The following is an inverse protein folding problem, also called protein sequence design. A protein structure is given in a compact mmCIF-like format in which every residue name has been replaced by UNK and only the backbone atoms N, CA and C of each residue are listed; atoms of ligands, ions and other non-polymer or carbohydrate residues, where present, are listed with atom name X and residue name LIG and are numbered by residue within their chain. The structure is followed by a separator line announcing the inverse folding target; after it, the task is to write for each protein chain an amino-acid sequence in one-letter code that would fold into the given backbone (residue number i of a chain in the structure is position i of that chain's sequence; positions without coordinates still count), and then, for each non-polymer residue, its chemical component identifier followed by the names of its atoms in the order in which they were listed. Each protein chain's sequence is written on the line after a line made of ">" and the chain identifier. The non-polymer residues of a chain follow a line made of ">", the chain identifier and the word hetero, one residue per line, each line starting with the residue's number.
data_IF_009619898113
#
_entry.id   IF_009619898113
#
_cell.length_a   1.000
_cell.length_b   1.000
_cell.length_c   1.000
_cell.angle_alpha   90.00
_cell.angle_beta   90.00
_cell.angle_gamma   90.00
#
_symmetry.space_group_name_H-M   'P 1'
#
loop_
_entity.id
_entity.type
_entity.pdbx_description
1 polymer ?
#
# COMPACT_ATOMS: atom_id res chain seq x y z
N UNK A 1 -28.31 -11.38 -10.12
CA UNK A 1 -28.75 -10.54 -11.02
C UNK A 1 -27.72 -9.81 -11.59
N UNK A 2 -27.87 -9.44 -12.67
CA UNK A 2 -26.35 -9.18 -13.31
C UNK A 2 -26.08 -7.50 -13.02
N UNK A 3 -25.05 -7.23 -13.02
CA UNK A 3 -24.37 -5.91 -12.65
C UNK A 3 -25.24 -4.82 -13.44
N UNK A 4 -25.34 -5.20 -14.99
CA UNK A 4 -26.19 -4.08 -15.55
C UNK A 4 -27.25 -3.97 -15.46
N UNK A 5 -28.04 -4.68 -14.68
CA UNK A 5 -29.53 -4.07 -14.32
C UNK A 5 -29.67 -3.81 -13.15
N UNK A 6 -28.49 -3.61 -12.22
CA UNK A 6 -28.45 -2.40 -10.88
C UNK A 6 -28.31 -1.31 -11.48
N UNK A 7 -27.72 -0.72 -12.10
CA UNK A 7 -27.04 0.12 -13.02
C UNK A 7 -28.21 1.05 -13.59
N UNK A 8 -28.54 -0.03 -14.76
CA UNK A 8 -29.90 0.59 -15.44
C UNK A 8 -31.05 1.36 -14.35
N UNK A 9 -31.60 0.10 -13.38
CA UNK A 9 -32.35 0.76 -12.31
C UNK A 9 -32.16 1.99 -11.70
N UNK A 10 -30.88 2.26 -11.25
CA UNK A 10 -30.18 3.33 -10.94
C UNK A 10 -30.56 4.42 -11.39
N UNK A 11 -29.98 4.41 -13.30
CA UNK A 11 -30.15 5.53 -13.57
C UNK A 11 -31.28 5.78 -14.26
N UNK A 12 -32.10 4.65 -13.86
CA UNK A 12 -33.92 4.68 -14.28
C UNK A 12 -33.77 5.61 -16.35
N UNK A 13 -32.94 4.96 -17.17
CA UNK A 13 -33.39 5.52 -18.22
C UNK A 13 -32.63 6.93 -18.56
N UNK A 14 -31.53 7.52 -16.96
CA UNK A 14 -31.48 8.76 -17.49
C UNK A 14 -29.75 8.75 -18.28
N UNK A 15 -29.64 9.69 -19.27
CA UNK A 15 -28.50 10.22 -19.36
C UNK A 15 -27.36 10.46 -18.63
N UNK A 16 -26.30 10.32 -19.02
CA UNK A 16 -25.08 10.74 -18.38
C UNK A 16 -24.49 11.85 -19.24
N UNK A 17 -23.51 12.64 -18.79
CA UNK A 17 -22.95 13.54 -19.84
C UNK A 17 -21.71 13.62 -19.33
N UNK A 18 -20.24 13.20 -19.68
CA UNK A 18 -19.03 13.84 -19.33
C UNK A 18 -18.90 14.76 -19.26
N UNK A 19 -18.64 15.46 -18.42
CA UNK A 19 -17.84 16.91 -18.14
C UNK A 19 -16.47 16.92 -17.58
N UNK A 20 -15.50 17.87 -18.24
CA UNK A 20 -14.38 18.44 -17.36
C UNK A 20 -14.41 18.70 -16.37
N UNK A 21 -13.56 18.03 -15.14
CA UNK A 21 -13.56 18.85 -13.66
C UNK A 21 -13.38 20.21 -13.75
N UNK A 22 -12.76 20.43 -13.96
CA UNK A 22 -12.25 21.88 -14.40
C UNK A 22 -13.91 23.40 -15.10
N UNK A 23 -14.92 22.31 -15.84
CA UNK A 23 -15.97 22.87 -16.38
C UNK A 23 -17.16 22.66 -15.08
N UNK A 24 -17.04 21.92 -14.35
CA UNK A 24 -17.74 21.75 -12.95
C UNK A 24 -17.08 21.95 -11.84
N UNK A 25 -15.51 22.12 -11.38
CA UNK A 25 -15.29 22.54 -10.12
C UNK A 25 -14.03 23.57 -10.21
N UNK A 26 -13.70 24.27 -9.14
CA UNK A 26 -12.73 25.14 -9.42
C UNK A 26 -11.87 24.22 -8.63
N UNK A 27 -10.33 23.58 -8.86
CA UNK A 27 -8.93 23.28 -8.38
C UNK A 27 -7.92 23.75 -7.97
N UNK A 28 -8.28 24.09 -6.45
CA UNK A 28 -7.75 25.38 -5.34
C UNK A 28 -6.51 24.98 -5.30
N UNK A 29 -5.38 25.82 -5.41
CA UNK A 29 -4.37 25.48 -4.90
C UNK A 29 -4.21 25.94 -3.31
N UNK A 30 -3.52 25.05 -2.18
CA UNK A 30 -3.36 25.48 -1.07
C UNK A 30 -2.42 26.60 -0.65
N UNK A 31 -1.87 27.03 0.49
CA UNK A 31 -1.52 27.95 0.91
C UNK A 31 -0.15 27.54 1.48
N UNK A 32 0.52 27.66 1.63
CA UNK A 32 2.16 27.28 2.44
C UNK A 32 1.60 27.70 3.84
N UNK A 33 2.10 26.58 4.90
CA UNK A 33 2.12 27.26 6.36
C UNK A 33 3.95 26.42 6.57
N UNK A 34 4.56 27.69 7.51
CA UNK A 34 5.74 27.18 7.62
C UNK A 34 5.22 25.97 8.96
N UNK A 35 6.05 24.68 9.22
CA UNK A 35 6.72 23.49 9.91
C UNK A 35 6.59 24.08 11.59
N UNK A 36 7.37 25.66 11.75
CA UNK A 36 7.23 26.19 12.99
C UNK A 36 5.64 26.58 13.95
N UNK A 37 4.87 26.94 12.62
CA UNK A 37 3.60 26.99 13.42
C UNK A 37 2.59 25.69 13.33
N UNK A 38 2.86 24.43 13.60
CA UNK A 38 2.52 23.87 13.58
C UNK A 38 2.18 22.81 14.97
N UNK A 39 1.69 22.38 15.74
CA UNK A 39 1.32 21.61 17.10
C UNK A 39 0.53 20.57 17.14
N UNK A 40 0.89 19.68 18.21
CA UNK A 40 -0.26 18.74 18.28
C UNK A 40 -1.12 18.62 18.65
N UNK A 41 -1.67 19.97 19.46
CA UNK A 41 -2.47 20.07 20.09
C UNK A 41 -3.61 21.09 19.49
N UNK A 42 -2.81 21.65 18.36
CA UNK A 42 -4.16 21.99 18.16
C UNK A 42 -5.30 21.55 16.93
N UNK A 43 -5.90 22.37 16.81
CA UNK A 43 -7.79 21.80 15.97
C UNK A 43 -7.45 21.32 14.68
N UNK A 44 -6.90 22.21 13.55
CA UNK A 44 -7.00 21.81 12.43
C UNK A 44 -5.81 21.42 11.33
N UNK A 45 -6.19 19.84 10.91
CA UNK A 45 -5.09 18.72 10.52
C UNK A 45 -4.53 19.88 9.23
N UNK A 46 -3.06 20.08 9.05
CA UNK A 46 -2.68 20.48 8.03
C UNK A 46 -2.09 19.31 6.48
N UNK A 47 -2.88 19.52 5.53
CA UNK A 47 -1.80 18.11 4.40
C UNK A 47 -1.08 19.06 3.43
N UNK A 48 -0.15 18.42 2.92
CA UNK A 48 0.76 18.86 2.61
C UNK A 48 0.84 18.06 0.84
N UNK A 49 1.85 17.00 1.14
CA UNK A 49 2.75 16.07 0.34
C UNK A 49 2.21 14.44 0.78
N UNK A 50 1.25 14.28 1.82
CA UNK A 50 0.59 12.86 1.55
C UNK A 50 -0.83 13.05 2.76
N UNK A 51 -1.39 12.06 2.73
CA UNK A 51 -2.93 12.26 3.19
C UNK A 51 -2.48 12.30 5.24
N UNK A 52 -1.54 12.14 6.03
CA UNK A 52 -1.49 12.26 6.67
C UNK A 52 -0.98 13.61 6.83
N UNK A 53 -2.00 14.16 8.31
CA UNK A 53 -1.47 15.50 8.68
C UNK A 53 -0.08 15.35 8.50
N UNK A 54 0.66 16.58 8.19
CA UNK A 54 1.84 17.40 8.64
C UNK A 54 2.04 17.82 10.31
N UNK A 55 0.88 18.09 10.45
CA UNK A 55 1.05 18.33 11.62
C UNK A 55 -0.70 19.27 12.15
N UNK A 56 -1.02 20.14 13.28
CA UNK A 56 -2.18 20.64 13.34
C UNK A 56 -2.28 22.31 13.36
N UNK A 57 -3.09 22.91 13.07
CA UNK A 57 -2.67 24.59 13.26
C UNK A 57 -4.13 24.86 13.74
N UNK A 58 -4.00 26.12 14.41
CA UNK A 58 -5.66 26.47 15.21
C UNK A 58 -6.37 27.35 13.85
N UNK A 59 -6.53 27.34 12.25
CA UNK A 59 -7.08 27.66 11.49
C UNK A 59 -7.18 26.64 10.64
N UNK A 60 -8.31 26.99 9.66
CA UNK A 60 -8.47 25.85 8.71
C UNK A 60 -8.56 27.06 7.44
N UNK A 61 -8.40 26.53 5.91
CA UNK A 61 -8.74 27.16 4.93
C UNK A 61 -9.31 26.25 3.67
N UNK A 62 -9.89 25.03 4.38
CA UNK A 62 -11.06 24.72 3.65
C UNK A 62 -11.81 23.67 4.70
N UNK A 63 -13.29 23.62 4.03
CA UNK A 63 -14.21 23.05 5.10
C UNK A 63 -13.99 21.42 4.74
N UNK A 64 -14.64 20.78 5.81
CA UNK A 64 -14.83 19.55 5.70
C UNK A 64 -16.01 19.39 4.77
N UNK A 65 -15.78 17.87 4.06
CA UNK A 65 -16.41 17.00 3.23
C UNK A 65 -15.39 17.32 1.83
N UNK A 66 -14.07 18.05 1.75
CA UNK A 66 -13.81 18.40 0.66
C UNK A 66 -12.84 17.53 0.13
N UNK A 67 -12.74 17.07 -1.41
CA UNK A 67 -12.01 16.43 -1.83
C UNK A 67 -10.54 17.01 -2.45
N UNK A 68 -9.54 16.38 -2.07
CA UNK A 68 -8.05 16.63 -2.08
C UNK A 68 -7.23 15.53 -3.04
N UNK A 69 -6.08 16.45 -3.91
CA UNK A 69 -5.47 15.82 -4.72
C UNK A 69 -4.10 15.99 -4.20
N UNK A 70 -2.97 15.31 -3.90
CA UNK A 70 -1.77 15.52 -3.60
C UNK A 70 -1.48 16.07 -4.90
N UNK A 71 -0.59 17.07 -5.13
CA UNK A 71 0.18 17.54 -6.26
C UNK A 71 1.52 17.56 -6.25
N UNK A 72 2.27 17.34 -5.03
CA UNK A 72 3.95 17.68 -4.85
C UNK A 72 4.25 16.36 -4.02
N UNK A 73 5.88 15.47 -3.92
CA UNK A 73 6.28 14.25 -3.51
C UNK A 73 5.87 13.17 -4.05
N UNK A 74 6.39 12.08 -3.19
CA UNK A 74 5.94 10.58 -3.87
C UNK A 74 4.59 10.23 -3.61
N UNK A 75 3.88 11.38 -2.89
CA UNK A 75 2.29 10.91 -3.14
C UNK A 75 1.79 11.49 -3.88
N UNK A 76 1.90 12.34 -4.84
CA UNK A 76 1.72 13.12 -5.62
C UNK A 76 0.48 12.00 -6.56
N UNK A 77 -0.08 12.94 -7.15
CA UNK A 77 -1.12 12.02 -8.06
C UNK A 77 -2.66 11.22 -6.77
N UNK A 78 -2.26 10.88 -5.72
CA UNK A 78 -3.35 10.26 -4.15
C UNK A 78 -4.04 11.35 -3.92
N UNK A 79 -5.66 10.59 -4.03
CA UNK A 79 -6.53 11.26 -3.73
C UNK A 79 -6.87 11.16 -2.82
N UNK A 80 -7.26 12.18 -1.87
CA UNK A 80 -7.95 12.06 0.02
C UNK A 80 -9.29 12.76 -0.31
N UNK A 81 -9.93 12.65 1.02
CA UNK A 81 -11.51 13.30 0.99
C UNK A 81 -11.24 13.79 2.99
N UNK A 82 -11.23 15.02 3.00
CA UNK A 82 -11.11 15.14 4.76
C UNK A 82 -12.73 15.49 5.24
N UNK A 83 -13.47 14.44 6.63
CA UNK A 83 -14.30 14.80 6.89
C UNK A 83 -14.00 15.89 7.98
N UNK A 84 -13.50 16.66 7.95
CA UNK A 84 -13.15 18.04 8.78
C UNK A 84 -12.52 18.87 7.97
N UNK A 85 -12.81 20.27 9.10
CA UNK A 85 -12.01 21.47 8.61
C UNK A 85 -10.86 21.26 8.69
N UNK A 86 -10.10 21.85 7.69
CA UNK A 86 -8.91 21.43 7.61
C UNK A 86 -7.86 22.90 6.75
N UNK A 87 -6.03 22.68 7.36
CA UNK A 87 -5.43 23.69 6.13
C UNK A 87 -5.09 22.70 5.24
N UNK A 88 -5.02 23.20 3.72
CA UNK A 88 -4.42 23.30 2.64
C UNK A 88 -3.42 24.24 2.56
N UNK A 89 -2.21 23.15 2.31
CA UNK A 89 -0.96 23.40 1.97
C UNK A 89 -0.69 23.27 0.71
N UNK A 90 0.72 24.44 0.02
CA UNK A 90 0.91 24.20 -1.50
C UNK A 90 1.03 23.03 -2.01
N UNK A 91 1.41 21.99 -1.39
CA UNK A 91 1.38 20.42 -1.86
C UNK A 91 -0.04 19.94 -1.82
N UNK A 92 -0.68 20.48 -2.03
CA UNK A 92 -2.36 19.96 -2.13
C UNK A 92 -3.27 21.14 -3.02
N UNK A 93 -3.64 19.98 -3.54
CA UNK A 93 -4.71 20.71 -4.52
C UNK A 93 -6.23 20.09 -3.78
N UNK A 94 -7.11 21.35 -3.97
CA UNK A 94 -8.75 21.23 -3.27
C UNK A 94 -9.74 21.52 -4.24
N UNK A 95 -10.89 20.86 -3.93
CA UNK A 95 -11.65 21.16 -5.26
C UNK A 95 -12.86 21.81 -4.24
N UNK A 96 -13.89 23.12 -5.10
CA UNK A 96 -14.04 23.83 -4.40
C UNK A 96 -15.21 22.94 -4.60
N UNK A 97 -16.06 23.33 -3.31
CA UNK A 97 -17.83 22.91 -3.51
C UNK A 97 -18.62 24.13 -4.30
N UNK A 98 -19.15 22.77 -4.93
CA UNK A 98 -20.41 22.95 -5.78
C UNK A 98 -21.80 22.47 -5.69
N UNK A 99 -22.96 23.71 -5.73
CA UNK A 99 -24.63 22.75 -5.53
C UNK A 99 -24.83 21.59 -6.56
N UNK A 100 -24.02 21.39 -7.37
CA UNK A 100 -24.59 20.33 -8.31
C UNK A 100 -23.89 19.21 -8.28
N UNK A 101 -22.96 18.97 -7.08
CA UNK A 101 -22.16 18.25 -6.84
C UNK A 101 -22.08 17.91 -5.76
N UNK A 102 -22.55 16.24 -5.39
CA UNK A 102 -21.92 15.72 -4.18
C UNK A 102 -20.30 15.29 -4.29
N UNK A 103 -19.72 16.11 -2.99
CA UNK A 103 -18.14 16.03 -3.31
C UNK A 103 -17.74 14.22 -2.83
N UNK A 104 -18.80 13.90 -1.57
CA UNK A 104 -18.40 12.69 -1.98
C UNK A 104 -18.42 11.56 -3.47
N UNK A 105 -19.25 11.81 -3.83
CA UNK A 105 -19.56 11.09 -5.25
C UNK A 105 -18.30 11.70 -6.29
N UNK A 106 -18.13 13.12 -6.15
CA UNK A 106 -17.18 13.56 -6.82
C UNK A 106 -15.24 12.76 -6.03
N UNK A 107 -15.36 12.40 -5.08
CA UNK A 107 -14.34 11.73 -4.22
C UNK A 107 -13.98 10.48 -4.84
N UNK A 108 -15.41 9.53 -4.57
CA UNK A 108 -14.89 8.19 -5.48
C UNK A 108 -15.05 7.92 -7.16
N UNK A 109 -15.83 8.81 -8.03
CA UNK A 109 -15.08 9.16 -9.47
C UNK A 109 -13.66 9.48 -9.52
N UNK A 110 -12.99 10.63 -8.43
CA UNK A 110 -11.34 10.75 -8.89
C UNK A 110 -10.77 9.62 -8.12
N UNK A 111 -11.29 8.81 -7.28
CA UNK A 111 -10.60 7.57 -7.30
C UNK A 111 -10.39 6.53 -8.33
N UNK A 112 -10.87 6.35 -8.98
CA UNK A 112 -11.13 5.65 -9.87
C UNK A 112 -9.91 6.34 -10.72
N UNK A 113 -9.42 7.29 -11.02
CA UNK A 113 -8.43 8.16 -11.76
C UNK A 113 -7.11 8.40 -10.88
N UNK A 114 -7.34 7.69 -10.10
CA UNK A 114 -5.65 7.94 -9.17
C UNK A 114 -5.01 7.27 -9.82
N UNK A 115 -4.77 5.84 -10.55
CA UNK A 115 -3.63 5.39 -11.38
C UNK A 115 -2.99 6.60 -12.31
N UNK A 116 -3.92 6.71 -13.09
CA UNK A 116 -3.69 7.75 -14.27
C UNK A 116 -3.53 9.11 -13.58
N UNK A 117 -3.41 9.87 -12.50
CA UNK A 117 -3.07 10.96 -12.09
C UNK A 117 -1.70 10.35 -11.82
N UNK A 118 -1.53 9.46 -10.78
CA UNK A 118 0.23 9.19 -10.58
C UNK A 118 0.55 8.65 -11.56
N UNK A 119 0.30 8.56 -13.18
CA UNK A 119 1.11 8.38 -14.24
C UNK A 119 1.25 9.52 -14.99
N UNK A 120 0.88 10.77 -14.74
CA UNK A 120 1.21 12.12 -14.76
C UNK A 120 2.04 12.83 -14.52
N UNK A 121 2.45 12.72 -12.94
CA UNK A 121 3.00 13.09 -12.22
C UNK A 121 4.56 12.99 -13.02
N UNK A 122 5.12 14.60 -13.07
CA UNK A 122 5.92 14.71 -13.59
C UNK A 122 7.76 14.63 -12.05
N UNK A 123 8.66 13.64 -12.91
CA UNK A 123 9.30 13.10 -11.89
C UNK A 123 10.67 13.91 -11.82
N UNK A 124 10.83 15.41 -12.64
CA UNK A 124 12.20 15.49 -13.17
C UNK A 124 12.27 16.44 -11.69
N UNK A 125 13.18 16.01 -10.90
CA UNK A 125 13.10 16.88 -9.71
C UNK A 125 12.39 16.71 -8.50
N UNK A 126 11.26 17.28 -7.75
CA UNK A 126 10.20 16.53 -6.37
C UNK A 126 9.13 16.07 -7.66
N UNK A 127 9.29 15.55 -7.55
CA UNK A 127 7.49 14.62 -8.16
C UNK A 127 6.42 16.22 -7.88
N UNK A 128 5.53 16.43 -8.85
CA UNK A 128 4.87 17.58 -9.64
C UNK A 128 3.73 16.98 -10.30
N UNK A 129 1.93 17.39 -9.73
CA UNK A 129 1.17 17.01 -10.64
C UNK A 129 0.99 18.50 -10.90
N UNK A 130 0.52 18.64 -12.26
CA UNK A 130 -0.10 19.32 -12.59
C UNK A 130 -1.66 19.89 -12.71
N UNK A 131 -1.95 21.37 -12.06
CA UNK A 131 -3.78 21.44 -12.04
C UNK A 131 -4.36 21.31 -13.68
N UNK A 132 -3.70 21.21 -14.77
CA UNK A 132 -3.93 21.50 -15.93
C UNK A 132 -4.99 20.27 -16.30
N UNK A 133 -3.68 18.83 -15.62
CA UNK A 133 -4.24 17.24 -15.78
C UNK A 133 -5.12 16.99 -14.96
N UNK A 134 -5.60 17.44 -13.67
CA UNK A 134 -6.99 17.34 -12.61
C UNK A 134 -7.86 18.17 -13.39
N UNK A 135 -7.93 19.43 -14.06
CA UNK A 135 -9.00 20.15 -14.80
C UNK A 135 -10.01 19.14 -16.03
N UNK A 136 -8.83 18.48 -16.64
CA UNK A 136 -9.53 17.60 -17.92
C UNK A 136 -9.42 16.25 -17.36
N UNK A 137 -9.61 15.85 -16.09
CA UNK A 137 -10.45 14.71 -16.27
C UNK A 137 -11.75 14.76 -16.11
N UNK A 138 -12.63 14.03 -16.80
CA UNK A 138 -13.82 13.33 -17.49
C UNK A 138 -14.36 12.78 -15.91
N UNK A 139 -15.62 13.44 -15.41
CA UNK A 139 -16.65 14.07 -14.50
C UNK A 139 -18.27 13.16 -15.35
N UNK A 140 -18.91 11.98 -14.22
CA UNK A 140 -20.11 11.65 -14.84
C UNK A 140 -20.99 12.25 -14.06
N UNK A 141 -21.68 13.32 -15.11
CA UNK A 141 -22.91 13.93 -14.51
C UNK A 141 -24.19 13.37 -15.13
N UNK A 142 -24.69 12.40 -14.00
CA UNK A 142 -26.28 12.00 -14.23
C UNK A 142 -27.12 12.96 -14.12
N UNK A 143 -28.25 12.86 -15.39
CA UNK A 143 -29.25 13.61 -15.74
C UNK A 143 -29.33 14.95 -15.62
N UNK A 144 -28.01 15.31 -16.68
CA UNK A 144 -27.83 17.24 -16.69
C UNK A 144 -28.85 18.29 -16.38
N UNK A 145 -29.66 17.93 -17.23
CA UNK A 145 -31.38 18.84 -17.21
C UNK A 145 -31.95 18.69 -16.06
N UNK A 146 -31.71 17.88 -14.98
CA UNK A 146 -32.08 18.00 -13.91
C UNK A 146 -31.17 18.07 -12.61
N UNK A 147 -31.14 18.72 -11.76
CA UNK A 147 -29.78 19.43 -10.67
C UNK A 147 -30.27 18.04 -9.51
N UNK A 148 -31.65 18.37 -9.18
CA UNK A 148 -32.07 17.53 -7.53
C UNK A 148 -32.29 16.07 -7.99
N UNK A 149 -32.84 15.46 -9.35
CA UNK A 149 -32.55 14.13 -9.89
C UNK A 149 -30.93 13.89 -9.60
N UNK A 150 -30.06 14.45 -10.37
CA UNK A 150 -28.69 14.72 -11.00
C UNK A 150 -28.17 14.32 -8.67
N UNK A 151 -28.51 14.53 -8.01
CA UNK A 151 -27.89 15.02 -6.93
C UNK A 151 -28.24 13.99 -6.08
N UNK A 152 -30.00 13.58 -6.15
CA UNK A 152 -30.43 11.91 -5.90
C UNK A 152 -29.83 10.67 -6.53
N UNK A 153 -29.59 10.88 -7.15
CA UNK A 153 -28.80 9.91 -8.63
C UNK A 153 -27.39 9.42 -7.22
N UNK A 154 -26.22 10.54 -7.46
CA UNK A 154 -25.18 10.78 -7.27
C UNK A 154 -25.10 10.20 -5.80
N UNK A 155 -25.99 10.45 -5.15
CA UNK A 155 -26.14 10.18 -3.54
C UNK A 155 -26.42 8.73 -3.36
N UNK A 156 -27.71 8.25 -3.99
CA UNK A 156 -27.48 6.62 -3.95
C UNK A 156 -25.90 5.92 -4.23
N UNK A 157 -25.64 6.49 -5.18
CA UNK A 157 -23.89 6.16 -5.47
C UNK A 157 -23.35 6.21 -4.29
N UNK A 158 -22.99 6.68 -3.58
CA UNK A 158 -22.48 7.30 -2.68
C UNK A 158 -22.71 6.25 -1.19
N UNK A 159 -24.10 5.92 -1.05
CA UNK A 159 -24.44 5.21 0.08
C UNK A 159 -24.11 3.66 -0.04
N UNK A 160 -24.17 3.61 -1.75
CA UNK A 160 -23.36 2.19 -2.16
C UNK A 160 -21.56 1.81 -1.68
N UNK A 161 -20.96 2.83 -2.17
CA UNK A 161 -19.99 2.71 -2.07
C UNK A 161 -19.57 3.04 -0.73
N UNK A 162 -19.92 3.67 -0.07
CA UNK A 162 -19.72 4.24 1.03
C UNK A 162 -19.73 2.57 2.07
N UNK A 163 -20.84 1.55 1.75
CA UNK A 163 -21.42 0.91 2.51
C UNK A 163 -20.25 -0.34 2.08
N UNK A 164 -19.66 -0.67 1.09
CA UNK A 164 -18.47 -1.44 0.33
C UNK A 164 -17.21 -0.86 1.26
N UNK A 165 -16.73 0.42 1.01
CA UNK A 165 -15.55 0.48 1.28
C UNK A 165 -15.80 0.93 3.04
N UNK A 166 -16.84 0.63 4.28
CA UNK A 166 -16.93 0.25 5.41
C UNK A 166 -16.35 -1.18 5.67
N UNK A 167 -17.51 -2.10 4.66
CA UNK A 167 -17.09 -3.17 4.90
C UNK A 167 -15.97 -3.67 4.48
N UNK A 168 -14.83 -3.46 3.10
CA UNK A 168 -13.99 -3.34 3.45
C UNK A 168 -12.80 -3.45 4.22
N UNK A 169 -13.02 -1.75 4.99
CA UNK A 169 -12.34 -1.67 6.18
C UNK A 169 -12.53 -2.73 7.35
N UNK A 170 -13.49 -3.06 7.61
CA UNK A 170 -13.61 -3.88 8.94
C UNK A 170 -13.45 -5.32 8.79
N UNK A 171 -13.49 -6.07 7.31
CA UNK A 171 -13.12 -6.99 7.30
C UNK A 171 -11.49 -6.81 6.96
N UNK A 172 -10.57 -6.17 6.23
CA UNK A 172 -8.90 -5.46 6.43
C UNK A 172 -9.09 -5.75 8.27
N UNK A 173 -9.75 -4.92 8.75
CA UNK A 173 -9.08 -4.83 10.29
C UNK A 173 -9.15 -6.19 11.06
N UNK A 174 -10.15 -7.19 10.25
CA UNK A 174 -10.51 -8.49 11.46
C UNK A 174 -9.97 -9.11 10.48
N UNK A 175 -8.94 -9.60 9.23
CA UNK A 175 -8.64 -10.25 8.58
C UNK A 175 -6.60 -9.97 9.44
N UNK A 176 -6.26 -8.30 9.65
CA UNK A 176 -5.13 -8.19 10.29
C UNK A 176 -4.84 -8.62 11.60
N UNK A 177 -5.68 -8.76 12.24
CA UNK A 177 -5.74 -8.93 13.79
C UNK A 177 -5.73 -10.31 13.75
N UNK A 178 -6.63 -10.83 12.73
CA UNK A 178 -6.19 -12.78 12.98
C UNK A 178 -4.83 -13.47 12.73
N UNK A 179 -4.13 -12.35 11.28
CA UNK A 179 -2.86 -12.27 11.21
C UNK A 179 -1.96 -12.17 12.19
N UNK A 180 -2.20 -11.15 12.98
CA UNK A 180 -1.34 -10.79 14.49
C UNK A 180 -1.32 -11.95 15.45
N UNK A 181 -2.37 -12.58 15.56
CA UNK A 181 -2.77 -13.51 16.43
C UNK A 181 -2.40 -14.76 15.90
N UNK A 182 -2.49 -15.21 15.16
CA UNK A 182 -1.74 -16.61 14.37
C UNK A 182 -0.26 -16.65 14.59
N UNK A 183 0.20 -15.47 13.77
CA UNK A 183 1.62 -15.07 14.13
C UNK A 183 2.51 -15.15 15.94
N UNK A 184 1.58 -14.91 16.83
CA UNK A 184 1.96 -15.23 17.96
C UNK A 184 1.35 -16.09 18.50
N UNK A 185 0.55 -16.86 18.07
CA UNK A 185 0.68 -18.49 18.33
C UNK A 185 1.33 -19.25 17.93
N UNK A 186 1.89 -18.85 16.52
CA UNK A 186 3.28 -19.64 15.54
C UNK A 186 4.56 -19.63 16.74
N UNK A 187 4.73 -18.33 16.74
CA UNK A 187 5.97 -17.93 17.57
C UNK A 187 5.66 -18.79 18.77
N UNK A 188 4.95 -18.63 19.58
CA UNK A 188 4.68 -19.65 21.35
C UNK A 188 4.95 -21.09 21.00
N UNK A 189 4.31 -21.08 20.09
CA UNK A 189 4.44 -23.14 19.71
C UNK A 189 6.07 -23.23 19.32
N UNK A 190 6.23 -22.77 18.38
CA UNK A 190 7.62 -22.75 18.15
C UNK A 190 8.49 -22.58 18.86
N UNK A 191 8.44 -21.83 20.02
CA UNK A 191 9.74 -21.67 21.22
C UNK A 191 9.41 -22.67 21.84
N UNK A 192 8.38 -23.02 22.20
CA UNK A 192 8.10 -24.09 22.87
C UNK A 192 8.61 -25.26 22.54
N UNK A 193 8.19 -25.52 21.12
CA UNK A 193 8.59 -26.88 20.69
C UNK A 193 10.24 -26.67 20.61
N UNK A 194 11.38 -26.01 20.62
CA UNK A 194 12.70 -25.73 20.53
C UNK A 194 13.01 -25.21 21.41
N UNK A 195 12.51 -25.52 22.73
CA UNK A 195 13.24 -24.94 24.17
C UNK A 195 13.41 -26.45 25.00
N UNK A 196 14.69 -26.75 24.48
CA UNK A 196 15.43 -27.89 24.91
C UNK A 196 16.53 -27.82 26.20
N UNK A 197 16.31 -26.36 26.61
CA UNK A 197 16.86 -26.05 28.06
C UNK A 197 16.75 -26.61 28.94
N UNK A 198 17.43 -27.29 29.73
CA UNK A 198 17.83 -28.21 30.77
C UNK A 198 17.00 -27.38 32.23
N UNK A 199 17.52 -25.99 32.18
CA UNK A 199 16.99 -25.52 33.47
C UNK A 199 15.58 -25.36 33.18
N UNK A 200 14.71 -25.36 32.41
CA UNK A 200 12.91 -24.91 32.14
C UNK A 200 12.40 -26.46 31.91
N UNK A 201 11.02 -26.15 33.42
CA UNK A 201 10.02 -26.93 33.01
C UNK A 201 9.94 -27.40 31.66
N UNK A 202 10.41 -28.59 31.22
CA UNK A 202 9.68 -28.88 29.49
C UNK A 202 8.25 -29.03 29.54
N UNK A 203 7.62 -28.96 28.28
CA UNK A 203 6.28 -28.96 28.51
C UNK A 203 5.65 -30.69 28.33
N UNK A 204 5.12 -31.17 28.80
CA UNK A 204 4.79 -32.25 28.81
C UNK A 204 4.40 -33.03 27.63
N UNK A 205 3.91 -32.61 26.56
CA UNK A 205 3.65 -32.98 24.87
C UNK A 205 5.38 -32.91 24.30
N UNK A 206 6.55 -32.16 25.00
CA UNK A 206 7.92 -32.14 24.20
C UNK A 206 8.73 -33.28 25.14
N UNK A 207 8.38 -33.55 25.98
CA UNK A 207 8.77 -35.07 26.63
C UNK A 207 8.26 -35.97 26.18
N UNK A 208 7.14 -36.51 25.97
CA UNK A 208 6.16 -37.17 25.00
C UNK A 208 6.78 -37.51 23.53
N UNK A 209 7.36 -36.34 22.91
CA UNK A 209 7.74 -36.28 21.16
C UNK A 209 9.43 -36.69 21.86
N UNK A 210 9.78 -36.51 22.59
CA UNK A 210 11.44 -36.87 23.06
C UNK A 210 11.56 -38.74 23.32
N UNK A 211 10.65 -38.71 24.03
CA UNK A 211 10.69 -40.41 24.14
C UNK A 211 11.63 -40.77 24.78
N UNK A 212 12.05 -40.30 25.93
CA UNK A 212 14.08 -40.01 26.51
C UNK A 212 15.03 -40.34 25.65
N UNK A 213 14.58 -39.77 24.34
CA UNK A 213 15.98 -39.30 23.73
C UNK A 213 16.28 -38.17 24.17
N UNK A 214 18.09 -38.22 24.35
CA UNK A 214 18.80 -36.90 24.70
C UNK A 214 19.37 -35.95 23.26
N UNK A 215 18.82 -34.84 23.72
CA UNK A 215 19.43 -33.23 22.65
C UNK A 215 20.26 -33.02 22.63
N UNK A 216 21.16 -33.19 21.51
CA UNK A 216 22.61 -32.68 21.71
C UNK A 216 22.92 -31.73 20.92
N UNK A 217 23.03 -30.95 21.55
CA UNK A 217 23.77 -29.36 21.03
C UNK A 217 24.64 -29.39 20.03
N UNK A 218 24.98 -29.27 19.23
CA UNK A 218 25.53 -29.15 18.25
C UNK A 218 26.39 -27.50 17.49
N UNK A 219 27.71 -26.59 17.59
CA UNK A 219 27.33 -26.06 16.39
C UNK A 219 26.95 -25.86 15.35
N UNK A 220 26.43 -24.86 14.26
CA UNK A 220 25.37 -25.15 13.18
C UNK A 220 26.64 -24.90 12.51
N UNK A 221 27.75 -24.73 12.31
CA UNK A 221 29.02 -25.10 11.06
C UNK A 221 29.10 -26.82 11.69
N UNK A 222 29.15 -27.54 12.38
CA UNK A 222 29.36 -28.82 12.21
C UNK A 222 28.36 -29.84 11.83
N UNK A 223 26.99 -29.03 11.36
CA UNK A 223 25.77 -29.80 11.04
C UNK A 223 25.64 -29.22 10.01
N UNK A 224 25.79 -28.48 9.30
CA UNK A 224 25.43 -28.05 7.58
C UNK A 224 26.76 -26.89 7.08
N UNK A 225 26.31 -26.74 6.21
CA UNK A 225 27.71 -26.02 5.00
C UNK A 225 26.83 -24.66 5.16
N UNK A 226 27.57 -23.61 5.44
CA UNK A 226 27.90 -22.42 5.32
C UNK A 226 27.84 -21.93 4.09
N UNK A 227 27.51 -21.55 3.62
CA UNK A 227 28.08 -20.25 2.47
C UNK A 227 27.79 -18.93 2.25
N UNK A 228 28.55 -17.49 2.06
CA UNK A 228 27.83 -16.60 1.53
C UNK A 228 27.61 -16.45 0.30
N UNK A 229 26.74 -15.67 -0.21
CA UNK A 229 26.51 -15.28 -1.61
C UNK A 229 27.16 -14.66 -2.29
N UNK A 230 26.28 -14.88 -3.88
CA UNK A 230 27.67 -14.17 -4.68
C UNK A 230 27.20 -12.97 -4.74
N UNK A 231 28.07 -12.05 -4.73
CA UNK A 231 28.08 -10.39 -4.63
C UNK A 231 28.00 -9.94 -6.35
N UNK A 232 26.53 -10.20 -6.80
CA UNK A 232 26.13 -9.72 -8.34
C UNK A 232 26.20 -8.04 -8.45
N UNK A 233 27.09 -7.53 -9.62
CA UNK A 233 26.72 -6.08 -10.33
C UNK A 233 25.50 -5.68 -10.46
N UNK A 234 25.18 -4.41 -9.84
CA UNK A 234 23.77 -3.96 -10.38
C UNK A 234 23.27 -3.73 -11.55
N UNK A 235 24.59 -3.11 -12.50
CA UNK A 235 24.96 -2.53 -13.53
C UNK A 235 24.94 -3.75 -14.98
N UNK A 236 24.56 -5.15 -14.43
CA UNK A 236 24.21 -6.36 -15.04
C UNK A 236 23.04 -6.88 -15.41
N UNK A 237 22.07 -6.55 -14.12
CA UNK A 237 20.97 -7.09 -14.20
C UNK A 237 19.98 -6.86 -15.73
N UNK A 238 19.35 -7.56 -15.77
CA UNK A 238 18.57 -8.16 -16.99
C UNK A 238 17.18 -8.46 -16.61
N UNK A 239 16.49 -8.00 -17.93
CA UNK A 239 14.84 -8.38 -17.33
C UNK A 239 14.28 -9.93 -17.63
N UNK A 240 15.12 -10.75 -18.54
CA UNK A 240 15.52 -11.84 -18.16
C UNK A 240 16.84 -12.89 -18.15
N UNK A 241 16.86 -14.06 -17.91
CA UNK A 241 18.08 -14.83 -17.50
C UNK A 241 17.61 -15.46 -16.63
N UNK A 242 18.79 -16.02 -16.01
CA UNK A 242 18.88 -16.90 -14.69
C UNK A 242 18.53 -16.10 -13.11
N UNK A 243 17.47 -16.47 -12.56
CA UNK A 243 16.93 -15.37 -11.57
C UNK A 243 17.97 -15.11 -10.11
N UNK A 244 17.92 -14.01 -9.49
CA UNK A 244 18.91 -13.88 -8.80
C UNK A 244 18.01 -13.70 -7.32
N UNK A 245 18.56 -14.86 -6.59
CA UNK A 245 17.84 -14.17 -5.09
C UNK A 245 18.71 -13.40 -4.43
N UNK A 246 17.72 -12.16 -3.99
CA UNK A 246 18.60 -10.92 -3.23
C UNK A 246 18.02 -11.53 -1.49
N UNK A 247 18.25 -10.55 -0.50
CA UNK A 247 17.86 -10.21 0.49
C UNK A 247 16.40 -9.52 0.63
N UNK A 248 16.08 -9.11 -0.51
CA UNK A 248 14.61 -8.65 -0.74
C UNK A 248 13.55 -9.92 -0.24
N UNK A 249 14.03 -11.07 -1.25
CA UNK A 249 13.51 -11.90 -1.76
C UNK A 249 12.86 -12.77 -0.15
N UNK A 250 13.56 -12.68 0.47
CA UNK A 250 13.07 -13.74 1.79
C UNK A 250 12.36 -12.81 2.73
N UNK A 251 11.09 -13.26 2.96
CA UNK A 251 9.88 -13.09 3.99
C UNK A 251 10.32 -12.97 5.42
N UNK A 252 10.95 -14.36 5.81
CA UNK A 252 10.98 -14.72 6.85
C UNK A 252 10.19 -16.22 7.45
N UNK A 253 9.88 -16.49 6.24
CA UNK A 253 9.06 -17.58 6.03
C UNK A 253 9.68 -18.59 4.82
N UNK A 254 9.49 -18.00 3.80
CA UNK A 254 9.84 -18.63 2.61
C UNK A 254 10.76 -17.54 1.61
N UNK A 255 11.41 -18.20 0.48
CA UNK A 255 12.12 -17.42 -0.62
C UNK A 255 10.95 -16.99 -1.33
N UNK A 256 11.05 -15.73 -1.77
CA UNK A 256 9.44 -15.39 -2.55
C UNK A 256 10.12 -15.14 -4.03
N UNK A 257 9.77 -15.60 -5.33
CA UNK A 257 10.41 -15.46 -6.77
C UNK A 257 9.49 -14.77 -7.20
N UNK A 258 8.32 -14.03 -7.04
CA UNK A 258 7.60 -12.93 -7.87
C UNK A 258 8.69 -11.47 -8.45
N UNK A 259 9.53 -10.89 -7.36
CA UNK A 259 10.03 -10.09 -7.82
C UNK A 259 11.62 -10.47 -8.01
N UNK A 260 11.73 -11.48 -9.21
CA UNK A 260 13.75 -11.07 -9.06
C UNK A 260 14.19 -10.20 -9.78
N UNK A 261 15.82 -10.26 -9.98
CA UNK A 261 16.14 -10.01 -11.02
C UNK A 261 16.75 -10.57 -11.69
N UNK A 262 17.28 -10.71 -12.94
CA UNK A 262 17.85 -11.80 -13.62
C UNK A 262 19.59 -11.79 -13.81
N UNK A 263 20.27 -12.59 -14.75
CA UNK A 263 21.42 -12.04 -15.07
C UNK A 263 21.68 -13.38 -16.35
N UNK A 264 23.14 -13.15 -16.52
CA UNK A 264 23.16 -14.04 -17.84
C UNK A 264 24.94 -14.80 -17.28
N UNK A 265 25.10 -15.82 -17.44
CA UNK A 265 26.06 -16.82 -16.99
C UNK A 265 27.25 -16.09 -18.34
N UNK A 266 27.52 -15.51 -19.01
CA UNK A 266 28.39 -14.81 -20.01
C UNK A 266 28.91 -13.53 -19.60
N UNK A 267 28.34 -12.81 -18.75
CA UNK A 267 28.64 -11.52 -18.07
C UNK A 267 29.68 -11.68 -16.60
N UNK A 268 29.79 -13.16 -16.33
CA UNK A 268 30.76 -13.53 -15.54
C UNK A 268 31.62 -14.38 -16.23
N UNK A 269 32.94 -14.38 -15.47
CA UNK A 269 33.94 -15.13 -15.90
C UNK A 269 33.97 -16.51 -14.51
N UNK A 270 33.57 -16.09 -13.71
CA UNK A 270 33.69 -16.92 -12.28
C UNK A 270 32.67 -18.30 -12.49
N UNK A 271 33.26 -19.46 -11.92
CA UNK A 271 32.31 -20.24 -11.64
C UNK A 271 31.24 -20.59 -10.73
N UNK A 272 30.07 -20.15 -11.22
CA UNK A 272 28.57 -19.89 -10.69
C UNK A 272 27.89 -20.74 -9.90
N UNK A 273 28.15 -22.22 -10.09
CA UNK A 273 27.60 -23.23 -9.81
C UNK A 273 27.43 -23.29 -8.38
N UNK A 274 28.59 -23.29 -7.69
CA UNK A 274 28.39 -23.44 -6.87
C UNK A 274 27.87 -22.44 -5.25
N UNK A 275 27.19 -21.85 -6.08
CA UNK A 275 25.82 -20.20 -5.77
C UNK A 275 24.25 -20.75 -6.11
N UNK A 276 24.00 -22.22 -6.66
CA UNK A 276 22.76 -21.99 -6.84
C UNK A 276 21.78 -22.59 -5.73
N UNK A 277 20.95 -22.17 -5.60
CA UNK A 277 19.93 -22.16 -4.94
C UNK A 277 18.80 -23.35 -4.91
N UNK A 278 19.20 -24.55 -4.60
CA UNK A 278 18.22 -25.85 -4.43
C UNK A 278 17.33 -25.63 -3.58
N UNK A 279 15.91 -26.59 -4.33
CA UNK A 279 14.87 -26.81 -3.07
C UNK A 279 15.13 -27.67 -1.71
N UNK A 280 14.97 -26.95 -0.76
CA UNK A 280 15.11 -27.34 0.72
C UNK A 280 16.33 -26.05 1.00
N UNK A 281 17.11 -25.68 0.27
CA UNK A 281 17.87 -24.64 0.97
C UNK A 281 17.47 -23.57 2.06
N UNK A 282 17.66 -22.72 3.08
CA UNK A 282 17.57 -22.25 4.12
C UNK A 282 18.63 -21.11 3.95
N UNK A 283 18.19 -19.86 3.11
CA UNK A 283 18.52 -18.77 2.92
C UNK A 283 18.63 -17.24 4.20
N UNK A 284 19.65 -16.71 4.96
CA UNK A 284 19.55 -16.00 5.58
C UNK A 284 20.07 -14.59 5.55
N UNK A 285 19.33 -13.57 5.66
CA UNK A 285 19.38 -12.25 4.74
C UNK A 285 19.98 -11.59 5.81
N UNK A 286 21.89 -11.40 5.27
CA UNK A 286 22.78 -10.70 6.25
C UNK A 286 22.93 -9.22 6.41
N UNK A 287 22.40 -8.53 5.13
CA UNK A 287 22.57 -7.16 5.81
C UNK A 287 21.00 -6.18 4.91
N UNK A 288 20.95 -5.00 5.45
CA UNK A 288 20.28 -4.55 4.51
C UNK A 288 18.73 -4.01 5.89
N UNK A 289 17.77 -3.90 5.76
CA UNK A 289 16.76 -3.85 6.56
C UNK A 289 16.14 -5.11 6.62
N UNK A 290 16.21 -6.22 6.19
CA UNK A 290 15.70 -7.40 6.20
C UNK A 290 16.33 -8.31 7.05
N UNK A 291 17.50 -7.84 7.72
CA UNK A 291 18.65 -8.49 8.57
C UNK A 291 18.62 -9.46 9.33
N UNK A 292 18.77 -10.90 9.16
CA UNK A 292 18.38 -11.80 10.31
C UNK A 292 17.04 -12.11 9.90
N UNK A 293 16.15 -12.26 8.81
CA UNK A 293 15.38 -12.75 8.17
C UNK A 293 15.87 -14.01 7.55
N UNK A 294 14.99 -15.20 7.78
CA UNK A 294 15.18 -16.90 7.15
C UNK A 294 14.06 -17.27 6.68
N UNK A 295 14.51 -18.13 5.03
CA UNK A 295 13.35 -18.25 4.54
C UNK A 295 13.78 -19.78 3.55
N UNK A 296 13.14 -20.45 3.77
CA UNK A 296 13.61 -21.56 2.86
C UNK A 296 13.00 -21.68 1.56
N UNK A 297 13.60 -22.39 0.56
CA UNK A 297 13.58 -22.48 -0.73
C UNK A 297 13.09 -23.40 -1.14
N UNK A 298 11.45 -22.81 -1.51
CA UNK A 298 10.76 -24.21 -2.12
C UNK A 298 10.23 -24.09 -3.39
N UNK A 299 10.67 -24.88 -4.15
CA UNK A 299 9.66 -24.44 -6.17
C UNK A 299 8.58 -24.34 -5.72
N UNK A 300 8.12 -22.79 -6.64
CA UNK A 300 7.02 -22.56 -6.38
C UNK A 300 5.77 -23.44 -7.00
N UNK A 301 4.77 -23.76 -6.56
CA UNK A 301 3.47 -23.87 -6.93
C UNK A 301 3.21 -23.35 -8.07
#
# INVERSE_FOLDING_TARGET
>A
MSELNYLEKLLDGTEVEWKALGDVTSVLRGKRLTKNLLSAEEKFPVFHGGLEPLGYYNKSNRPANTVMIINVGASAGTVGYSTVDFWSSDGCFCLEHNELLNNRFLYFALIGYQSLLKSKVRVAGIPTLDAIVVNKLLIPIPCPENPEKSLAIQSKIVRVLDRFSALTAELTAELTAELNMRKKQYNYYRDQLLSFDEEQEKPIYLEKLLDGVEVEWKPLKDVCDFKNGFAFKSSLFKETGLPIVRITNIDGFNVDLDEVKYFSLNDYKEDLSSFEVSMGNILIAMSGATTGKVGIYKKGT
#
